data_IF_441004311720
#
_entry.id   IF_441004311720
#
_cell.length_a   1.000
_cell.length_b   1.000
_cell.length_c   1.000
_cell.angle_alpha   90.00
_cell.angle_beta   90.00
_cell.angle_gamma   90.00
#
_symmetry.space_group_name_H-M   'P 1'
#
loop_
_entity.id
_entity.type
_entity.pdbx_description
1 polymer ?
#
# COMPACT_ATOMS: atom_id res chain seq x y z
N UNK A 1 8.08 -27.78 28.15
CA UNK A 1 7.40 -28.11 26.60
C UNK A 1 8.08 -27.65 25.70
N UNK A 2 8.73 -27.91 25.18
CA UNK A 2 9.50 -27.26 24.02
C UNK A 2 8.82 -26.35 22.94
N UNK A 3 9.45 -25.04 22.45
CA UNK A 3 8.56 -24.22 21.89
C UNK A 3 8.66 -25.16 19.85
N UNK A 4 9.79 -25.73 20.06
CA UNK A 4 9.77 -26.44 18.87
C UNK A 4 8.92 -27.56 18.77
N UNK A 5 8.30 -28.33 20.08
CA UNK A 5 7.17 -29.28 19.70
C UNK A 5 5.84 -28.29 19.63
N UNK A 6 5.84 -27.01 20.13
CA UNK A 6 4.34 -26.56 19.76
C UNK A 6 4.05 -26.03 18.56
N UNK A 7 5.67 -25.76 17.64
CA UNK A 7 5.96 -25.49 16.29
C UNK A 7 5.21 -26.09 15.36
N UNK A 8 6.14 -27.61 15.77
CA UNK A 8 5.61 -28.76 14.65
C UNK A 8 4.06 -29.03 15.06
N UNK A 9 3.29 -28.92 16.03
CA UNK A 9 2.36 -29.03 16.20
C UNK A 9 1.53 -28.27 15.85
N UNK A 10 1.98 -26.64 15.20
CA UNK A 10 0.92 -25.78 14.75
C UNK A 10 1.22 -25.93 13.30
N UNK A 11 2.15 -26.35 12.71
CA UNK A 11 2.35 -27.17 11.31
C UNK A 11 1.43 -27.85 11.15
N UNK A 12 1.62 -28.99 11.44
CA UNK A 12 0.53 -30.27 11.15
C UNK A 12 -0.65 -29.61 11.14
N UNK A 13 -1.20 -28.85 12.10
CA UNK A 13 -2.77 -28.55 12.31
C UNK A 13 -2.73 -27.42 11.47
N UNK A 14 -2.15 -26.67 10.81
CA UNK A 14 -2.24 -25.72 9.19
C UNK A 14 -2.16 -26.79 7.91
N UNK A 15 -1.68 -27.73 8.05
CA UNK A 15 -1.65 -28.82 6.75
C UNK A 15 -3.03 -29.48 7.17
N UNK A 16 -3.40 -29.92 7.94
CA UNK A 16 -4.78 -30.72 7.81
C UNK A 16 -5.91 -29.98 7.58
N UNK A 17 -5.77 -28.53 8.35
CA UNK A 17 -6.65 -27.17 7.28
C UNK A 17 -6.74 -27.55 5.98
N UNK A 18 -5.59 -27.17 5.73
CA UNK A 18 -5.78 -27.40 4.41
C UNK A 18 -5.73 -28.48 3.88
N UNK A 19 -5.49 -29.44 3.93
CA UNK A 19 -6.27 -30.44 2.94
C UNK A 19 -7.89 -30.78 2.99
N UNK A 20 -8.08 -30.71 4.71
CA UNK A 20 -9.54 -30.34 4.73
C UNK A 20 -10.92 -29.55 3.91
N UNK A 21 -10.23 -28.19 3.46
CA UNK A 21 -10.34 -27.51 2.74
C UNK A 21 -9.98 -27.54 1.64
N UNK A 22 -9.42 -27.93 0.73
CA UNK A 22 -9.00 -28.58 -0.59
C UNK A 22 -7.71 -27.32 -0.78
N UNK A 23 -7.77 -26.43 0.20
CA UNK A 23 -6.63 -25.13 -0.05
C UNK A 23 -4.99 -25.85 -0.22
N UNK A 24 -4.76 -24.97 -1.29
CA UNK A 24 -3.22 -25.12 -1.62
C UNK A 24 -2.76 -23.42 -1.43
N UNK A 25 -0.98 -23.84 -1.45
CA UNK A 25 -0.41 -22.48 -1.18
C UNK A 25 -0.49 -21.35 -2.64
N UNK A 26 -1.17 -21.63 -3.73
CA UNK A 26 -1.55 -20.60 -4.29
C UNK A 26 -2.60 -20.17 -3.87
N UNK A 27 -3.84 -20.54 -3.54
CA UNK A 27 -5.11 -20.09 -2.97
C UNK A 27 -5.16 -19.38 -2.19
N UNK A 28 -3.93 -19.19 -0.55
CA UNK A 28 -3.45 -18.72 0.24
C UNK A 28 -2.82 -17.30 -0.73
N UNK A 29 -1.89 -17.45 -1.42
CA UNK A 29 -1.38 -16.16 -2.42
C UNK A 29 -2.68 -15.43 -3.05
N UNK A 30 -2.95 -16.23 -3.49
CA UNK A 30 -4.59 -15.42 -4.01
C UNK A 30 -5.37 -14.80 -3.48
N UNK A 31 -5.56 -15.42 -2.24
CA UNK A 31 -6.30 -14.63 -1.17
C UNK A 31 -5.62 -13.64 -0.65
N UNK A 32 -4.32 -12.91 -0.31
CA UNK A 32 -3.89 -12.29 0.05
C UNK A 32 -2.86 -12.69 0.98
N UNK A 33 -2.86 -13.66 1.66
CA UNK A 33 -2.46 -13.91 3.33
C UNK A 33 -0.92 -13.95 3.49
N UNK A 34 -0.45 -13.12 2.49
CA UNK A 34 1.08 -12.96 2.76
C UNK A 34 1.95 -11.65 1.90
N UNK A 35 0.49 -11.24 1.02
CA UNK A 35 1.03 -9.66 0.61
C UNK A 35 1.26 -8.73 1.72
N UNK A 36 2.39 -8.30 1.47
CA UNK A 36 2.67 -7.09 2.10
C UNK A 36 1.81 -5.94 2.45
N UNK A 37 1.42 -5.23 3.20
CA UNK A 37 0.66 -4.77 3.84
C UNK A 37 0.91 -3.40 2.39
N UNK A 38 0.15 -2.94 2.16
CA UNK A 38 0.02 -1.96 0.76
C UNK A 38 0.75 -0.34 1.84
N UNK A 39 2.02 0.57 1.36
CA UNK A 39 2.92 1.33 2.41
C UNK A 39 1.48 2.35 2.55
N UNK A 40 1.41 2.34 4.01
CA UNK A 40 0.51 3.44 4.13
C UNK A 40 0.97 4.69 4.36
N UNK A 41 0.49 5.47 3.01
CA UNK A 41 0.79 6.52 3.30
C UNK A 41 0.75 7.34 4.27
N UNK A 42 2.52 7.97 3.80
CA UNK A 42 2.74 8.38 4.99
C UNK A 42 2.18 10.08 5.36
N UNK A 43 1.47 10.52 6.94
CA UNK A 43 0.58 11.72 6.85
C UNK A 43 1.58 12.76 6.66
N UNK A 44 1.34 13.76 5.81
CA UNK A 44 2.29 14.42 4.96
C UNK A 44 3.49 14.15 3.79
N UNK A 45 2.59 13.27 3.38
CA UNK A 45 3.78 12.78 2.11
C UNK A 45 2.95 13.79 1.38
N UNK A 46 3.95 14.84 0.29
CA UNK A 46 3.34 16.12 -0.69
C UNK A 46 3.14 15.14 -1.84
N UNK A 47 1.42 14.80 -1.80
CA UNK A 47 0.87 14.09 -3.26
C UNK A 47 0.86 14.94 -3.90
N UNK A 48 1.30 15.89 -4.61
CA UNK A 48 1.47 16.70 -6.01
C UNK A 48 2.58 18.07 -5.68
N UNK A 49 3.48 17.77 -6.58
CA UNK A 49 4.79 18.88 -6.57
C UNK A 49 4.97 19.26 -8.11
N UNK A 50 5.18 20.70 -8.00
CA UNK A 50 5.80 21.54 -9.27
C UNK A 50 7.02 21.34 -9.47
N UNK A 51 7.16 22.14 -10.87
CA UNK A 51 9.01 21.93 -11.45
C UNK A 51 10.18 22.97 -10.33
N UNK A 52 9.10 23.87 -9.53
CA UNK A 52 9.40 24.79 -8.52
C UNK A 52 9.91 24.02 -7.40
N UNK A 53 9.51 22.99 -6.59
CA UNK A 53 9.78 22.25 -6.01
C UNK A 53 8.75 22.35 -5.12
N UNK A 54 7.90 23.07 -5.61
CA UNK A 54 6.77 23.47 -4.47
C UNK A 54 5.95 22.17 -4.08
N UNK A 55 5.51 21.73 -3.00
CA UNK A 55 4.69 20.28 -2.99
C UNK A 55 3.47 20.95 -2.18
N UNK A 56 2.07 20.05 -2.49
CA UNK A 56 0.92 20.01 -1.57
C UNK A 56 0.38 18.42 -1.19
N UNK A 57 0.09 18.15 -0.43
CA UNK A 57 -0.39 17.09 0.67
C UNK A 57 -1.57 16.79 0.04
N UNK A 58 -2.49 17.31 -0.91
CA UNK A 58 -3.83 17.38 -0.81
C UNK A 58 -4.75 17.73 0.28
N UNK A 59 -3.91 18.20 1.21
CA UNK A 59 -5.54 18.89 2.73
C UNK A 59 -5.00 19.91 2.65
N UNK A 60 -6.34 20.57 2.80
CA UNK A 60 -6.79 22.27 3.30
C UNK A 60 -6.56 23.15 1.81
N UNK A 61 -6.32 24.64 1.42
CA UNK A 61 -6.64 25.76 0.27
C UNK A 61 -5.29 24.98 -0.60
N UNK A 62 -6.08 24.83 -1.42
CA UNK A 62 -5.63 24.34 -2.76
C UNK A 62 -4.33 25.79 -3.20
N UNK A 63 -2.95 25.58 -3.38
CA UNK A 63 -2.19 26.86 -3.20
C UNK A 63 -2.43 27.35 -5.24
N UNK A 64 -2.09 28.78 -4.85
CA UNK A 64 -1.97 29.56 -6.31
C UNK A 64 -0.91 28.96 -7.25
N UNK A 65 0.09 28.08 -7.09
CA UNK A 65 0.52 27.33 -8.28
C UNK A 65 -0.14 26.78 -8.94
N UNK A 66 -0.71 25.38 -7.82
CA UNK A 66 -1.65 24.56 -8.62
C UNK A 66 -2.87 24.96 -9.19
N UNK A 67 -3.65 26.15 -9.10
CA UNK A 67 -4.55 27.18 -8.94
C UNK A 67 -4.30 27.67 -10.40
N UNK A 68 -2.97 28.37 -10.34
CA UNK A 68 -3.25 28.40 -11.74
C UNK A 68 -2.40 27.49 -12.92
N UNK A 69 -1.99 26.44 -12.52
CA UNK A 69 -2.04 25.65 -13.68
C UNK A 69 -3.61 24.47 -14.11
N UNK A 70 -4.51 24.33 -12.90
CA UNK A 70 -5.59 24.33 -13.24
C UNK A 70 -6.39 25.28 -13.90
N UNK A 71 -6.36 26.03 -13.91
CA UNK A 71 -6.80 27.56 -14.96
C UNK A 71 -6.44 27.64 -16.35
N UNK A 72 -4.78 27.08 -16.18
CA UNK A 72 -4.51 27.29 -17.87
C UNK A 72 -4.57 25.33 -18.51
N UNK A 73 -5.98 24.92 -18.18
CA UNK A 73 -5.98 23.92 -18.49
C UNK A 73 -5.29 21.87 -18.08
N UNK A 74 -4.83 22.18 -17.17
CA UNK A 74 -3.51 21.23 -16.63
C UNK A 74 -4.49 20.60 -15.62
N UNK A 75 -4.12 19.21 -15.30
CA UNK A 75 -4.80 18.76 -14.41
C UNK A 75 -4.15 18.18 -12.99
N UNK A 76 -4.50 18.05 -12.10
CA UNK A 76 -3.96 18.05 -10.63
C UNK A 76 -3.13 17.05 -10.44
N UNK A 77 -3.53 15.68 -11.44
CA UNK A 77 -2.64 14.15 -11.29
C UNK A 77 -1.51 14.65 -12.37
N UNK A 78 -1.33 15.66 -12.95
CA UNK A 78 0.07 16.04 -13.42
C UNK A 78 0.91 16.32 -12.78
N UNK A 79 0.31 17.13 -11.22
CA UNK A 79 1.35 17.17 -10.65
C UNK A 79 1.67 16.24 -9.81
N UNK A 80 1.17 14.98 -9.43
CA UNK A 80 0.94 13.77 -8.88
C UNK A 80 2.88 13.30 -8.43
N UNK A 81 2.67 13.38 -7.39
CA UNK A 81 4.41 12.80 -7.08
C UNK A 81 4.05 10.97 -7.37
N UNK A 82 5.01 10.40 -8.29
CA UNK A 82 5.15 9.18 -8.13
C UNK A 82 6.23 8.35 -6.57
N UNK A 83 5.57 8.25 -5.74
CA UNK A 83 6.50 7.94 -4.70
C UNK A 83 7.10 6.68 -5.25
N UNK A 84 7.87 6.53 -6.11
CA UNK A 84 8.71 5.25 -6.41
C UNK A 84 9.91 4.96 -5.23
N UNK A 85 8.90 3.84 -4.25
CA UNK A 85 9.53 3.31 -3.41
C UNK A 85 8.84 2.39 -2.93
#
# INVERSE_FOLDING_TARGET
MSIEIERAQAIAWVRIQMAQHGLTLADLQAAGCFAEPAPTPLPGAVRHRNAQGQGWDGRGAMPDWLQRAVNAGQTVEHFRVVSTT
#
